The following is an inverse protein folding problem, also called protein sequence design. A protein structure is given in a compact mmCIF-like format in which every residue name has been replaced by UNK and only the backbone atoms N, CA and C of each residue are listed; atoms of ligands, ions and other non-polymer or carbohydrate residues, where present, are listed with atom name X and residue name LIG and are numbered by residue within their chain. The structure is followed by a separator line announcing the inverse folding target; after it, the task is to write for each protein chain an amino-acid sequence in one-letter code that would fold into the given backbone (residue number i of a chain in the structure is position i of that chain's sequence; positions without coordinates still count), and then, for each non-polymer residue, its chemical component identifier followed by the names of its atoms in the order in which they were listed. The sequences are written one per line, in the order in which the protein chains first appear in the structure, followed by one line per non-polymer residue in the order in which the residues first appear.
data_IF_640449804823
#
_entry.id   IF_640449804823
#
_cell.length_a   1.000
_cell.length_b   1.000
_cell.length_c   1.000
_cell.angle_alpha   90.00
_cell.angle_beta   90.00
_cell.angle_gamma   90.00
#
_symmetry.space_group_name_H-M   'P 1'
#
loop_
_entity.id
_entity.type
_entity.pdbx_description
1 polymer ?
#
# COMPACT_ATOMS: atom_id res chain seq x y z
N UNK A 1 -33.13 42.55 -12.94
CA UNK A 1 -34.39 42.68 -12.51
C UNK A 1 -33.87 41.53 -10.92
N UNK A 2 -33.80 42.30 -9.56
CA UNK A 2 -34.99 42.75 -8.82
C UNK A 2 -34.80 40.66 -7.57
N UNK A 3 -34.76 41.04 -6.68
CA UNK A 3 -34.41 42.10 -5.30
C UNK A 3 -34.21 41.06 -4.26
N UNK A 4 -32.99 41.29 -3.29
CA UNK A 4 -33.35 42.16 -1.77
C UNK A 4 -34.47 41.63 -1.31
N UNK A 5 -34.54 41.23 -0.02
CA UNK A 5 -34.16 41.70 1.01
C UNK A 5 -34.00 41.03 2.60
N UNK A 6 -33.05 41.21 3.66
CA UNK A 6 -33.20 42.06 4.69
C UNK A 6 -34.20 41.00 5.80
N UNK A 7 -33.98 40.79 7.05
CA UNK A 7 -33.69 42.13 8.23
C UNK A 7 -33.88 41.00 9.31
N UNK A 8 -33.28 41.66 10.40
CA UNK A 8 -33.01 42.59 11.85
C UNK A 8 -32.91 41.49 12.97
N UNK A 9 -32.03 41.98 13.94
CA UNK A 9 -31.90 43.15 14.59
C UNK A 9 -33.05 42.75 16.09
N UNK A 10 -32.50 42.22 17.57
CA UNK A 10 -32.20 43.46 18.40
C UNK A 10 -32.15 42.56 19.62
N UNK A 11 -30.92 43.79 20.28
CA UNK A 11 -31.21 44.35 21.20
C UNK A 11 -31.27 44.56 22.43
N UNK A 12 -30.72 44.36 23.22
CA UNK A 12 -30.42 45.64 24.70
C UNK A 12 -31.26 44.71 25.91
N UNK A 13 -30.23 45.00 26.91
CA UNK A 13 -30.78 46.30 27.58
C UNK A 13 -29.50 45.87 29.48
N UNK A 14 -29.09 46.99 29.61
CA UNK A 14 -28.09 47.44 30.33
C UNK A 14 -28.92 47.26 31.90
N UNK A 15 -28.33 47.16 32.94
CA UNK A 15 -28.40 47.46 34.10
C UNK A 15 -27.38 47.45 35.22
N UNK A 16 -26.81 48.58 35.49
CA UNK A 16 -25.22 49.30 35.93
C UNK A 16 -25.89 49.15 37.60
N UNK A 17 -25.14 48.16 38.44
CA UNK A 17 -25.02 48.90 40.08
C UNK A 17 -24.18 48.97 40.71
N UNK A 18 -23.44 50.09 41.26
CA UNK A 18 -22.10 50.05 42.07
C UNK A 18 -22.07 49.44 43.32
N UNK A 19 -21.00 49.23 43.83
CA UNK A 19 -20.59 49.04 45.07
C UNK A 19 -19.36 49.46 45.06
N UNK A 20 -18.87 49.82 45.79
CA UNK A 20 -17.47 50.87 46.43
C UNK A 20 -16.89 49.76 47.30
N UNK A 21 -15.71 49.33 47.62
CA UNK A 21 -15.68 49.08 48.85
C UNK A 21 -13.86 48.79 48.25
N UNK A 22 -13.26 49.49 49.11
CA UNK A 22 -11.79 49.04 49.68
C UNK A 22 -10.44 48.71 49.06
N UNK A 23 -10.07 49.33 48.73
CA UNK A 23 -7.78 49.05 48.31
C UNK A 23 -7.50 48.54 49.93
N UNK A 24 -7.29 46.77 49.59
CA UNK A 24 -6.34 46.44 50.82
C UNK A 24 -4.96 46.09 49.89
N UNK A 25 -3.90 46.80 49.75
CA UNK A 25 -2.26 46.68 49.62
C UNK A 25 -2.12 45.71 50.43
N UNK A 26 -2.02 44.15 49.86
CA UNK A 26 -0.70 43.40 50.74
C UNK A 26 0.34 43.04 49.59
N UNK A 27 1.78 43.87 49.63
CA UNK A 27 2.93 43.45 49.22
C UNK A 27 2.87 42.39 49.66
N UNK A 28 2.70 41.33 48.32
CA UNK A 28 2.91 40.43 47.96
C UNK A 28 4.12 40.40 46.81
N UNK A 29 5.53 39.39 47.10
CA UNK A 29 6.51 39.19 46.72
C UNK A 29 6.04 38.39 45.44
N UNK A 30 6.35 39.63 44.34
CA UNK A 30 6.29 38.99 43.19
C UNK A 30 7.55 37.66 43.17
N UNK A 31 6.74 36.45 43.26
CA UNK A 31 7.15 34.94 42.82
C UNK A 31 7.28 35.25 41.23
N UNK A 32 8.77 35.12 40.24
CA UNK A 32 9.36 35.23 39.29
C UNK A 32 8.74 33.82 38.56
N UNK A 33 7.11 33.99 38.18
CA UNK A 33 6.81 33.15 37.53
C UNK A 33 7.14 33.15 35.92
N UNK A 34 8.72 33.02 35.85
CA UNK A 34 9.50 32.42 34.67
C UNK A 34 8.47 31.40 34.04
N UNK A 35 7.91 30.83 33.28
CA UNK A 35 7.46 29.90 33.07
C UNK A 35 8.83 29.27 32.65
N UNK A 36 9.66 28.01 33.19
CA UNK A 36 10.25 26.99 33.13
C UNK A 36 10.07 26.66 31.40
N UNK A 37 11.22 26.92 30.56
CA UNK A 37 10.78 26.49 28.74
C UNK A 37 10.45 24.90 29.43
N UNK A 38 9.43 25.04 28.41
CA UNK A 38 8.88 23.54 28.78
C UNK A 38 10.37 22.54 27.86
N UNK A 39 10.79 22.12 28.72
CA UNK A 39 11.78 20.93 28.49
C UNK A 39 10.88 19.98 27.58
N UNK A 40 11.78 20.63 26.23
CA UNK A 40 10.51 19.62 24.84
C UNK A 40 10.43 17.92 25.79
N UNK A 41 9.76 17.61 25.83
CA UNK A 41 9.16 16.23 26.22
C UNK A 41 9.56 15.29 24.96
N UNK A 42 11.44 14.48 24.86
CA UNK A 42 11.37 14.29 23.78
C UNK A 42 10.79 13.11 24.07
N UNK A 43 10.17 12.45 22.85
CA UNK A 43 9.15 11.37 23.15
C UNK A 43 10.32 9.91 23.56
N UNK A 44 9.88 9.40 24.15
CA UNK A 44 10.31 8.37 25.07
C UNK A 44 10.56 7.21 24.02
N UNK A 45 11.15 7.21 22.73
CA UNK A 45 10.95 5.87 21.51
C UNK A 45 11.45 4.81 22.63
N UNK A 46 10.57 3.51 21.99
CA UNK A 46 11.47 2.33 22.52
C UNK A 46 12.74 1.84 22.33
N UNK A 47 13.68 1.75 22.87
CA UNK A 47 15.28 1.31 22.87
C UNK A 47 15.32 0.15 21.96
N UNK A 48 16.16 0.51 20.67
CA UNK A 48 16.73 -0.42 19.88
C UNK A 48 18.25 0.09 19.42
N UNK A 49 18.51 -1.39 18.73
CA UNK A 49 19.70 -1.17 18.20
C UNK A 49 19.83 0.15 17.06
N UNK A 50 20.93 1.10 17.55
CA UNK A 50 21.04 2.41 16.51
C UNK A 50 21.58 2.09 15.22
N UNK A 51 21.39 2.90 14.26
CA UNK A 51 21.22 2.57 12.67
C UNK A 51 21.75 4.24 12.20
N UNK A 52 22.41 4.35 10.80
CA UNK A 52 23.10 5.33 10.36
C UNK A 52 21.59 6.17 9.90
N UNK A 53 21.85 8.07 10.10
CA UNK A 53 21.17 8.82 10.04
C UNK A 53 20.11 8.83 11.09
N UNK A 54 20.44 8.26 12.04
CA UNK A 54 19.41 8.49 13.26
C UNK A 54 19.67 9.70 14.08
N UNK A 55 19.01 10.06 14.53
CA UNK A 55 19.33 11.88 15.38
C UNK A 55 19.45 11.17 16.76
N UNK A 56 19.94 11.47 17.65
CA UNK A 56 19.92 11.30 19.02
C UNK A 56 20.77 12.85 19.70
N UNK A 57 20.19 12.87 20.47
CA UNK A 57 20.41 13.70 21.49
C UNK A 57 21.62 13.25 23.11
N UNK A 58 22.97 13.66 23.05
CA UNK A 58 23.81 13.98 23.88
C UNK A 58 23.44 14.95 24.81
N UNK A 59 23.60 14.27 25.97
CA UNK A 59 23.62 15.36 27.29
C UNK A 59 24.26 14.99 27.60
N UNK A 60 25.30 15.42 28.10
CA UNK A 60 26.25 15.08 29.62
C UNK A 60 26.35 16.37 30.60
N UNK A 61 26.11 15.78 31.92
CA UNK A 61 25.82 16.50 33.13
C UNK A 61 26.88 17.85 33.49
N UNK A 62 26.84 18.47 33.63
CA UNK A 62 27.17 20.11 34.39
C UNK A 62 28.76 20.26 32.58
N UNK A 63 28.04 19.85 31.88
CA UNK A 63 28.61 20.06 30.25
C UNK A 63 27.71 20.45 29.56
N UNK A 64 27.01 22.02 29.55
CA UNK A 64 26.29 22.14 28.23
C UNK A 64 27.07 22.21 26.92
N UNK A 65 28.09 22.60 26.83
CA UNK A 65 28.45 22.39 25.45
C UNK A 65 28.98 21.39 24.41
N UNK A 66 28.51 20.43 25.39
CA UNK A 66 28.63 18.87 25.00
C UNK A 66 27.34 18.53 24.50
N UNK A 67 26.05 19.08 25.49
CA UNK A 67 24.72 18.51 25.28
C UNK A 67 24.19 19.21 23.83
N UNK A 68 24.37 18.12 22.83
CA UNK A 68 23.79 18.67 21.26
C UNK A 68 22.88 17.29 20.69
N UNK A 69 22.35 17.72 19.64
CA UNK A 69 22.19 16.61 19.10
C UNK A 69 22.74 16.23 17.83
N UNK A 70 23.32 14.77 17.58
CA UNK A 70 24.27 14.63 16.77
C UNK A 70 23.34 13.95 15.72
N UNK A 71 23.42 13.54 14.53
CA UNK A 71 23.31 12.29 13.40
C UNK A 71 24.46 11.33 13.13
N UNK A 72 23.85 10.52 13.38
CA UNK A 72 24.62 9.14 13.04
C UNK A 72 24.56 9.22 11.48
N UNK A 73 26.42 9.40 11.39
CA UNK A 73 26.93 9.19 9.96
C UNK A 73 27.13 7.99 9.40
N UNK A 74 27.20 8.14 7.86
CA UNK A 74 27.02 6.94 7.14
C UNK A 74 28.07 5.97 7.12
N UNK A 75 29.31 6.41 7.74
CA UNK A 75 30.36 5.52 8.72
C UNK A 75 29.93 4.73 9.74
N UNK A 76 28.73 5.18 10.19
CA UNK A 76 28.39 4.53 11.63
C UNK A 76 28.83 5.39 12.80
N UNK A 77 29.15 6.10 13.08
CA UNK A 77 29.76 6.87 13.87
C UNK A 77 29.00 8.32 14.36
N UNK A 78 29.11 9.16 15.45
CA UNK A 78 29.24 9.93 16.17
C UNK A 78 30.30 10.67 16.51
N UNK A 79 30.36 12.20 16.55
CA UNK A 79 31.51 12.86 16.15
C UNK A 79 31.04 14.16 17.29
N UNK A 80 31.78 14.13 19.00
CA UNK A 80 31.83 15.12 19.72
C UNK A 80 32.37 15.95 19.46
N UNK A 81 32.41 17.47 20.03
CA UNK A 81 33.61 18.28 19.30
C UNK A 81 35.04 18.16 20.40
N UNK A 82 34.44 17.27 21.14
CA UNK A 82 35.99 17.93 22.00
C UNK A 82 36.76 16.17 21.90
N UNK A 83 35.65 15.03 21.44
CA UNK A 83 36.53 14.00 21.23
C UNK A 83 37.53 14.33 19.74
N UNK A 84 39.02 13.15 19.68
CA UNK A 84 39.30 13.17 18.57
C UNK A 84 39.34 12.14 17.70
N UNK A 85 38.57 10.84 18.24
CA UNK A 85 38.15 9.60 17.40
C UNK A 85 37.02 9.60 17.57
N UNK A 86 35.80 9.42 16.30
CA UNK A 86 34.90 9.30 16.53
C UNK A 86 34.31 7.89 17.19
N UNK A 87 32.97 7.83 17.70
CA UNK A 87 32.17 6.80 18.49
C UNK A 87 31.37 6.09 17.45
N UNK A 88 31.65 4.90 17.59
CA UNK A 88 31.10 3.89 16.84
C UNK A 88 29.77 3.64 17.93
N UNK A 89 28.60 3.86 17.01
CA UNK A 89 27.54 3.94 17.46
C UNK A 89 26.31 3.07 16.74
N UNK A 90 26.79 2.15 15.49
CA UNK A 90 25.68 1.70 14.84
C UNK A 90 25.60 0.06 15.34
N UNK A 91 24.20 -0.59 15.79
CA UNK A 91 23.90 -1.96 15.79
C UNK A 91 24.27 -1.90 17.44
N UNK A 92 24.34 -0.23 18.32
CA UNK A 92 24.55 -0.73 19.87
C UNK A 92 23.25 0.08 20.34
N UNK A 93 22.82 -0.15 21.32
CA UNK A 93 21.69 0.56 22.58
C UNK A 93 22.02 1.69 22.56
N UNK A 94 21.50 2.95 23.20
CA UNK A 94 21.70 4.19 23.14
C UNK A 94 23.02 3.91 24.62
N UNK A 95 22.14 3.27 25.58
CA UNK A 95 22.89 2.79 27.18
C UNK A 95 24.17 2.64 26.50
N UNK A 96 24.49 1.52 26.06
CA UNK A 96 25.68 0.74 25.30
C UNK A 96 26.69 2.59 25.10
N UNK A 97 26.11 3.23 24.14
CA UNK A 97 26.73 4.03 23.80
C UNK A 97 26.80 5.56 24.95
N UNK A 98 26.28 5.13 25.88
CA UNK A 98 26.37 6.38 27.04
C UNK A 98 28.17 5.63 27.53
N UNK A 99 27.94 4.81 27.87
CA UNK A 99 29.14 4.16 28.26
C UNK A 99 30.51 3.97 27.53
N UNK A 100 30.15 4.22 26.29
CA UNK A 100 31.55 4.50 25.36
C UNK A 100 31.61 6.00 25.50
N UNK A 101 30.52 6.72 25.59
CA UNK A 101 30.86 8.42 25.27
C UNK A 101 31.48 8.72 26.34
N UNK A 102 30.56 8.04 27.92
CA UNK A 102 31.99 8.31 29.35
C UNK A 102 33.55 7.64 29.55
N UNK A 103 33.45 6.78 28.48
CA UNK A 103 34.93 6.22 28.41
C UNK A 103 35.78 6.98 27.85
N UNK A 104 35.06 7.42 26.59
CA UNK A 104 36.39 8.26 25.71
C UNK A 104 36.38 9.81 26.24
N UNK A 105 35.52 10.20 27.07
CA UNK A 105 35.58 11.59 27.84
C UNK A 105 36.65 11.22 28.81
N UNK A 106 36.68 10.27 29.83
CA UNK A 106 37.69 9.85 30.67
C UNK A 106 39.07 9.53 29.83
N UNK A 107 39.25 8.76 29.23
CA UNK A 107 40.72 8.34 28.17
C UNK A 107 40.87 9.69 27.31
N UNK A 108 40.66 10.67 26.89
CA UNK A 108 40.48 11.93 26.50
C UNK A 108 41.10 12.65 27.65
N UNK A 109 40.50 12.72 29.40
CA UNK A 109 40.96 13.49 30.66
C UNK A 109 40.45 14.50 30.27
N UNK A 110 39.31 14.65 29.40
CA UNK A 110 38.16 15.62 29.30
C UNK A 110 37.18 15.60 30.70
N UNK A 111 37.12 15.17 31.64
CA UNK A 111 35.72 14.45 32.63
C UNK A 111 36.70 13.63 33.46
N UNK A 112 36.33 13.71 34.53
CA UNK A 112 37.07 12.51 35.71
C UNK A 112 35.76 11.60 35.71
N UNK A 113 34.30 11.93 35.80
CA UNK A 113 33.01 11.08 36.41
C UNK A 113 32.07 11.91 35.22
N UNK A 114 32.08 11.41 34.44
CA UNK A 114 31.13 11.82 32.72
C UNK A 114 30.09 11.11 33.60
N UNK A 115 28.65 11.80 33.79
CA UNK A 115 27.40 11.50 33.57
C UNK A 115 26.71 11.68 32.14
N UNK A 116 26.48 11.02 31.17
CA UNK A 116 25.80 10.89 29.85
C UNK A 116 25.07 10.35 29.75
N UNK A 117 23.78 10.73 28.64
CA UNK A 117 22.58 10.57 28.81
C UNK A 117 22.15 10.54 27.76
N UNK A 118 21.85 9.52 26.88
CA UNK A 118 21.59 9.45 25.07
C UNK A 118 20.06 9.21 25.03
N UNK A 119 19.62 10.53 24.31
CA UNK A 119 18.08 9.93 23.77
C UNK A 119 17.73 9.96 22.34
N UNK A 120 17.13 9.28 21.99
CA UNK A 120 16.57 9.21 20.07
C UNK A 120 15.62 9.95 20.53
N UNK A 121 16.39 10.76 19.50
CA UNK A 121 15.48 12.31 18.77
C UNK A 121 14.10 11.27 17.60
N UNK A 122 14.83 10.78 16.57
CA UNK A 122 14.23 10.10 15.60
C UNK A 122 15.00 8.99 15.12
N UNK A 123 14.19 7.55 14.85
CA UNK A 123 14.62 6.98 14.34
C UNK A 123 14.26 7.18 12.73
N UNK A 124 15.44 6.73 11.71
CA UNK A 124 15.35 7.42 10.10
C UNK A 124 16.21 5.50 9.36
N UNK A 125 16.45 4.89 10.22
CA UNK A 125 17.59 3.67 10.04
C UNK A 125 16.97 2.60 9.75
N UNK A 126 15.76 2.82 9.72
CA UNK A 126 14.64 1.41 9.37
C UNK A 126 13.34 1.46 8.51
N UNK A 127 13.41 2.02 7.63
CA UNK A 127 12.51 2.48 6.97
C UNK A 127 11.39 1.26 6.12
N UNK A 128 10.30 0.89 6.35
CA UNK A 128 9.93 0.57 5.72
C UNK A 128 8.72 0.52 4.71
N UNK A 129 8.86 0.77 3.49
CA UNK A 129 8.34 0.58 2.52
C UNK A 129 7.25 -0.18 1.97
N UNK A 130 5.78 0.20 2.11
CA UNK A 130 4.70 -0.47 1.53
C UNK A 130 4.06 0.60 -0.18
N UNK A 131 4.24 -0.43 -0.66
CA UNK A 131 3.88 0.48 -2.60
C UNK A 131 3.25 -0.79 -3.19
N UNK A 132 2.22 -0.05 -4.18
CA UNK A 132 1.66 -1.03 -5.51
C UNK A 132 0.23 -1.01 -4.79
N UNK A 133 -0.39 -2.21 -5.30
CA UNK A 133 -2.01 -1.93 -5.18
C UNK A 133 -2.27 -2.30 -3.92
N UNK A 134 -1.86 -1.44 -2.50
CA UNK A 134 -2.89 -1.32 -0.90
C UNK A 134 -3.64 0.23 -1.45
N UNK A 135 -4.55 0.02 -0.32
CA UNK A 135 -5.09 1.28 0.07
C UNK A 135 -4.35 2.89 0.03
N UNK A 136 -3.81 2.19 0.76
CA UNK A 136 -2.65 3.89 0.87
C UNK A 136 -1.14 3.57 1.11
N UNK A 137 -0.45 3.89 -0.23
CA UNK A 137 1.03 3.39 0.28
C UNK A 137 1.58 4.26 1.24
N UNK A 138 2.64 3.93 1.91
CA UNK A 138 3.25 4.50 3.01
C UNK A 138 4.86 3.75 3.00
N UNK A 139 5.46 5.13 3.83
CA UNK A 139 6.37 4.21 3.76
C UNK A 139 6.51 4.94 5.74
N UNK A 140 7.44 4.18 6.60
CA UNK A 140 7.29 4.00 8.29
C UNK A 140 8.77 3.48 8.78
N UNK A 141 8.83 4.31 9.64
CA UNK A 141 10.00 3.44 10.67
C UNK A 141 9.43 2.18 11.39
N UNK A 142 10.42 0.95 11.46
CA UNK A 142 9.85 0.07 11.97
C UNK A 142 10.49 -0.02 13.45
N UNK A 143 9.47 0.78 14.27
CA UNK A 143 9.51 0.14 15.82
C UNK A 143 9.07 -0.63 17.09
N UNK A 144 10.07 -1.44 17.55
CA UNK A 144 9.54 -2.52 18.40
C UNK A 144 9.32 -3.81 17.26
N UNK A 145 8.57 -4.64 17.61
CA UNK A 145 8.05 -6.06 16.94
C UNK A 145 7.20 -5.63 15.87
N UNK A 146 7.42 -5.49 14.64
CA UNK A 146 6.18 -5.42 13.67
C UNK A 146 6.54 -6.31 12.51
N UNK A 147 5.73 -7.10 12.14
CA UNK A 147 5.18 -8.24 11.19
C UNK A 147 4.88 -7.58 10.01
N UNK A 148 5.16 -8.69 9.16
CA UNK A 148 4.37 -8.37 7.92
C UNK A 148 2.98 -7.63 7.50
N UNK A 149 2.65 -8.11 8.30
CA UNK A 149 0.90 -8.84 8.16
C UNK A 149 0.70 -6.73 8.83
N UNK A 150 1.08 -6.28 9.79
CA UNK A 150 1.28 -5.00 10.78
C UNK A 150 1.53 -3.87 9.40
N UNK A 151 2.35 -4.33 8.59
CA UNK A 151 2.93 -3.28 7.59
C UNK A 151 1.96 -3.34 6.65
N UNK A 152 1.14 -3.95 6.29
CA UNK A 152 -0.16 -3.99 5.51
C UNK A 152 -1.35 -3.63 5.72
N UNK A 153 -1.56 -3.38 6.71
CA UNK A 153 -2.57 -2.77 7.81
C UNK A 153 -2.08 -1.55 8.24
N UNK A 154 -0.83 -0.91 8.18
CA UNK A 154 -0.68 0.43 8.34
C UNK A 154 -0.66 0.99 6.68
N UNK A 155 -0.59 0.09 5.68
CA UNK A 155 -1.41 0.60 4.28
C UNK A 155 -2.75 0.51 3.73
N UNK A 156 -3.72 0.29 5.51
CA UNK A 156 -5.23 0.29 5.43
C UNK A 156 -5.26 -1.02 4.21
N UNK A 157 -4.45 -1.62 4.18
CA UNK A 157 -4.72 -3.10 3.76
C UNK A 157 -4.49 -3.07 2.46
N UNK A 158 -5.04 -4.33 1.41
CA UNK A 158 -5.29 -4.60 -0.01
C UNK A 158 -5.88 -3.19 -0.44
N UNK A 159 -6.07 -2.74 -1.85
CA UNK A 159 -6.59 -2.42 -2.57
C UNK A 159 -7.52 -3.40 -3.50
N UNK A 160 -8.78 -3.00 -4.27
CA UNK A 160 -9.44 -4.20 -5.08
C UNK A 160 -9.07 -4.59 -6.36
N UNK A 161 -7.67 -4.01 -6.24
CA UNK A 161 -6.88 -4.17 -7.60
C UNK A 161 -5.40 -4.96 -7.12
N UNK A 162 -5.88 -5.49 -5.97
CA UNK A 162 -4.33 -6.48 -5.45
C UNK A 162 -3.86 -7.73 -6.15
N UNK A 163 -2.99 -8.28 -6.19
CA UNK A 163 -2.50 -9.31 -7.17
C UNK A 163 -2.91 -10.22 -5.83
N UNK A 164 -2.82 -11.83 -6.14
CA UNK A 164 -2.76 -12.45 -4.91
C UNK A 164 -1.45 -12.92 -4.29
N UNK A 165 0.01 -12.43 -5.19
CA UNK A 165 1.58 -12.38 -4.57
C UNK A 165 1.41 -11.10 -3.97
N UNK A 166 2.42 -11.04 -2.99
CA UNK A 166 3.21 -10.25 -2.93
C UNK A 166 4.74 -10.26 -3.05
N UNK A 167 5.30 -9.56 -3.09
CA UNK A 167 7.14 -9.25 -2.75
C UNK A 167 7.58 -8.25 -2.00
N UNK A 168 8.58 -9.07 -1.32
CA UNK A 168 9.32 -8.26 -0.44
C UNK A 168 10.77 -8.60 -0.28
N UNK A 169 11.08 -7.31 -0.52
CA UNK A 169 12.63 -7.10 -0.84
C UNK A 169 12.99 -6.83 0.28
N UNK A 170 13.71 -7.59 1.11
CA UNK A 170 14.49 -7.84 2.11
C UNK A 170 16.07 -7.27 2.18
N UNK A 171 16.84 -6.38 2.94
CA UNK A 171 17.90 -6.09 2.44
C UNK A 171 18.93 -7.06 2.91
N UNK A 172 20.32 -7.17 2.68
CA UNK A 172 21.49 -8.15 2.99
C UNK A 172 21.83 -7.68 4.23
N UNK A 173 23.27 -8.09 5.13
CA UNK A 173 24.07 -7.43 5.58
C UNK A 173 24.53 -6.65 5.11
N UNK A 174 25.27 -7.09 3.86
CA UNK A 174 26.42 -7.00 2.75
C UNK A 174 25.31 -6.00 1.89
N UNK A 175 25.92 -4.01 2.17
CA UNK A 175 25.43 -3.35 1.90
C UNK A 175 25.58 -3.24 0.24
N UNK A 176 26.57 -3.85 -0.53
CA UNK A 176 26.35 -4.56 -2.12
C UNK A 176 25.84 -5.67 -2.53
N UNK A 177 25.29 -6.10 -1.86
CA UNK A 177 24.81 -7.40 -2.12
C UNK A 177 22.97 -7.15 -2.64
N UNK A 178 21.83 -7.91 -3.92
CA UNK A 178 21.25 -7.50 -4.38
C UNK A 178 20.05 -7.63 -2.99
N UNK A 179 19.06 -7.10 -2.60
CA UNK A 179 18.25 -7.48 -1.54
C UNK A 179 17.53 -8.98 -1.53
N UNK A 180 17.09 -9.88 -0.96
CA UNK A 180 16.60 -11.03 -1.27
C UNK A 180 15.26 -10.48 -1.57
N UNK A 181 14.84 -11.28 -2.35
CA UNK A 181 13.15 -11.25 -2.85
C UNK A 181 12.80 -12.63 -2.17
N UNK A 182 11.30 -12.03 -1.66
CA UNK A 182 10.58 -13.15 -1.04
C UNK A 182 8.85 -13.06 -2.04
N UNK A 183 8.63 -14.18 -2.39
CA UNK A 183 7.32 -13.77 -3.27
C UNK A 183 6.44 -14.83 -1.91
N UNK A 184 5.44 -14.04 -1.56
CA UNK A 184 4.73 -14.33 -0.57
C UNK A 184 3.30 -14.55 -0.82
N UNK A 185 2.48 -15.46 -1.05
CA UNK A 185 1.12 -15.64 -1.49
C UNK A 185 0.10 -15.00 -0.37
N UNK A 186 -0.75 -13.98 -0.68
CA UNK A 186 -1.47 -13.34 0.10
C UNK A 186 -2.58 -13.79 0.98
N UNK A 187 -2.95 -15.00 0.15
CA UNK A 187 -4.08 -15.98 0.70
C UNK A 187 -3.80 -16.89 1.93
N UNK A 188 -2.19 -17.28 1.85
CA UNK A 188 -1.79 -18.08 2.59
C UNK A 188 -1.52 -17.36 3.74
N UNK A 189 -0.97 -16.19 3.46
CA UNK A 189 -0.35 -15.47 4.75
C UNK A 189 -1.92 -14.65 5.50
N UNK A 190 -3.16 -14.48 5.03
CA UNK A 190 -4.06 -13.89 5.79
C UNK A 190 -5.32 -15.14 5.97
N UNK A 191 -5.41 -15.92 4.97
CA UNK A 191 -6.26 -17.29 5.27
C UNK A 191 -5.68 -18.41 6.27
N UNK A 192 -4.73 -19.23 6.04
CA UNK A 192 -3.77 -19.66 6.62
C UNK A 192 -2.91 -19.22 8.14
N UNK A 193 -2.84 -18.11 7.87
CA UNK A 193 -2.28 -17.45 9.04
C UNK A 193 -0.58 -17.84 9.30
N UNK A 194 -0.01 -18.20 8.33
CA UNK A 194 0.96 -18.81 8.32
C UNK A 194 2.34 -18.17 9.14
N UNK A 195 2.43 -18.62 10.23
CA UNK A 195 3.29 -17.83 10.86
C UNK A 195 4.84 -17.62 10.41
N UNK A 196 4.90 -18.23 9.17
CA UNK A 196 6.65 -18.17 8.64
C UNK A 196 6.21 -16.99 7.32
N UNK A 197 5.43 -17.09 7.08
CA UNK A 197 4.88 -16.16 6.14
C UNK A 197 4.83 -14.69 6.84
N UNK A 198 4.53 -14.55 7.63
CA UNK A 198 4.41 -13.44 9.21
C UNK A 198 5.72 -13.03 9.96
N UNK A 199 6.68 -13.05 9.34
CA UNK A 199 8.00 -12.44 9.28
C UNK A 199 7.97 -11.53 10.17
N UNK A 200 8.96 -11.21 11.18
CA UNK A 200 9.28 -9.77 11.48
C UNK A 200 10.39 -9.34 10.80
N UNK A 201 9.35 -8.32 10.77
CA UNK A 201 10.52 -6.94 9.95
C UNK A 201 11.56 -5.53 10.82
N UNK A 202 12.67 -6.05 10.17
CA UNK A 202 13.84 -5.33 10.93
C UNK A 202 13.95 -3.98 10.15
N UNK A 203 13.69 -3.65 9.46
CA UNK A 203 13.92 -2.09 8.77
C UNK A 203 15.12 -2.30 7.78
N UNK A 204 14.23 -1.66 6.40
CA UNK A 204 14.68 -1.37 5.24
C UNK A 204 14.14 -2.50 4.28
N UNK A 205 13.23 -3.02 4.43
CA UNK A 205 12.51 -3.90 3.50
C UNK A 205 11.58 -2.93 2.72
N UNK A 206 11.22 -3.82 1.56
CA UNK A 206 10.09 -3.08 0.36
C UNK A 206 9.08 -4.10 0.43
N UNK A 207 7.71 -3.34 0.61
CA UNK A 207 7.04 -4.75 0.46
C UNK A 207 6.09 -4.17 -0.87
N UNK A 208 6.07 -5.05 -1.88
CA UNK A 208 5.25 -4.46 -3.27
C UNK A 208 4.66 -5.55 -3.39
N UNK A 209 3.39 -4.89 -4.05
CA UNK A 209 2.25 -5.55 -4.27
C UNK A 209 1.41 -5.41 -5.37
N UNK A 210 1.84 -6.33 -6.26
CA UNK A 210 1.65 -5.80 -7.75
C UNK A 210 -0.08 -5.75 -8.03
N UNK A 211 -0.50 -5.52 -9.04
CA UNK A 211 -2.08 -5.65 -9.25
C UNK A 211 -2.01 -7.06 -9.89
N UNK A 212 -3.38 -7.25 -9.80
CA UNK A 212 -4.23 -9.13 -10.14
C UNK A 212 -3.88 -8.53 -11.86
N UNK A 213 -3.16 -9.74 -12.20
CA UNK A 213 -3.40 -9.85 -13.71
C UNK A 213 -4.90 -9.84 -14.20
N UNK A 214 -5.17 -9.36 -15.51
CA UNK A 214 -6.37 -9.62 -16.63
C UNK A 214 -6.21 -10.06 -17.47
N UNK A 215 -7.10 -10.62 -18.17
CA UNK A 215 -7.71 -11.02 -19.29
C UNK A 215 -8.59 -9.96 -20.02
N UNK A 216 -8.90 -9.45 -21.01
CA UNK A 216 -10.28 -9.46 -21.92
C UNK A 216 -10.82 -10.11 -22.55
N UNK A 217 -12.23 -9.97 -22.07
CA UNK A 217 -12.79 -11.40 -23.52
C UNK A 217 -14.33 -10.66 -24.26
N UNK A 218 -14.17 -10.35 -25.33
CA UNK A 218 -14.90 -9.75 -26.03
C UNK A 218 -15.32 -10.34 -27.40
N UNK A 219 -16.65 -9.94 -27.85
CA UNK A 219 -17.56 -10.51 -28.66
C UNK A 219 -18.53 -11.10 -28.69
N UNK A 220 -18.83 -12.51 -29.49
CA UNK A 220 -20.41 -12.81 -28.76
C UNK A 220 -20.36 -14.21 -27.53
N UNK A 221 -20.26 -13.58 -26.82
CA UNK A 221 -19.93 -14.12 -25.33
C UNK A 221 -21.32 -13.18 -24.18
N UNK A 222 -22.02 -14.39 -23.06
CA UNK A 222 -22.74 -13.49 -22.35
C UNK A 222 -22.38 -12.24 -21.56
N UNK A 223 -21.01 -12.16 -21.37
CA UNK A 223 -20.74 -11.05 -20.17
C UNK A 223 -19.09 -11.04 -20.76
N UNK A 224 -19.31 -10.01 -21.85
CA UNK A 224 -18.23 -9.66 -22.09
C UNK A 224 -17.17 -8.41 -21.13
N UNK A 225 -16.29 -8.29 -20.75
CA UNK A 225 -15.10 -7.46 -20.46
C UNK A 225 -14.28 -8.34 -19.71
N UNK A 226 -13.55 -7.47 -18.56
CA UNK A 226 -12.42 -7.81 -17.85
C UNK A 226 -12.67 -9.09 -17.41
N UNK A 227 -11.65 -10.12 -17.28
CA UNK A 227 -11.72 -11.84 -16.01
C UNK A 227 -10.48 -11.55 -15.40
N UNK A 228 -10.34 -11.35 -14.14
CA UNK A 228 -9.47 -11.48 -13.28
C UNK A 228 -8.93 -12.64 -13.28
N UNK A 229 -7.49 -12.53 -13.70
CA UNK A 229 -6.43 -13.96 -13.05
C UNK A 229 -6.55 -13.87 -11.73
N UNK A 230 -6.58 -15.38 -10.67
CA UNK A 230 -6.10 -15.03 -9.57
C UNK A 230 -4.51 -15.80 -9.61
N UNK A 231 -4.06 -17.15 -10.51
CA UNK A 231 -3.40 -17.37 -10.73
C UNK A 231 -2.95 -17.67 -12.37
N UNK A 232 -1.87 -16.69 -12.60
CA UNK A 232 -1.82 -16.89 -14.34
C UNK A 232 -1.50 -17.94 -14.84
N UNK A 233 -0.42 -18.96 -14.10
CA UNK A 233 -0.56 -20.71 -14.82
C UNK A 233 -0.96 -21.44 -14.87
N UNK A 234 -2.56 -20.70 -14.57
CA UNK A 234 -3.82 -21.96 -14.62
C UNK A 234 -4.85 -21.22 -15.30
N UNK A 235 -4.51 -20.15 -16.00
CA UNK A 235 -5.73 -19.16 -16.50
C UNK A 235 -5.83 -19.63 -18.45
N UNK A 236 -6.89 -20.50 -18.39
CA UNK A 236 -7.40 -20.80 -19.98
C UNK A 236 -8.27 -20.50 -20.71
N UNK A 237 -8.61 -20.63 -21.53
CA UNK A 237 -9.47 -20.56 -22.56
C UNK A 237 -10.50 -20.70 -21.93
N UNK A 238 -10.72 -21.92 -21.70
CA UNK A 238 -12.54 -22.59 -21.24
C UNK A 238 -12.65 -21.84 -19.77
N UNK A 239 -11.78 -21.61 -18.76
CA UNK A 239 -11.40 -20.58 -17.40
C UNK A 239 -12.38 -18.99 -18.12
N UNK A 240 -11.48 -18.68 -19.19
CA UNK A 240 -12.28 -17.65 -19.31
C UNK A 240 -14.00 -17.72 -19.72
N UNK A 241 -14.08 -18.22 -20.67
CA UNK A 241 -15.43 -18.62 -21.49
C UNK A 241 -16.73 -18.44 -19.99
N UNK A 242 -16.15 -19.58 -18.93
CA UNK A 242 -17.06 -19.86 -18.20
C UNK A 242 -17.16 -18.77 -16.64
N UNK A 243 -16.19 -17.49 -16.85
CA UNK A 243 -16.29 -16.37 -16.07
C UNK A 243 -16.86 -15.42 -16.80
N UNK A 244 -16.79 -15.84 -18.07
CA UNK A 244 -17.70 -14.39 -19.23
C UNK A 244 -19.16 -15.36 -19.42
N UNK A 245 -19.81 -16.30 -18.62
CA UNK A 245 -20.92 -17.38 -18.67
C UNK A 245 -20.95 -17.56 -20.02
N UNK A 246 -20.37 -18.15 -20.62
CA UNK A 246 -20.22 -19.12 -21.46
C UNK A 246 -20.79 -18.08 -23.42
N UNK A 247 -20.58 -18.84 -24.01
CA UNK A 247 -20.87 -18.48 -25.40
C UNK A 247 -22.83 -17.79 -25.87
N UNK A 248 -22.72 -16.92 -26.62
CA UNK A 248 -24.30 -16.61 -26.72
C UNK A 248 -24.07 -17.34 -27.57
N UNK A 249 -25.72 -17.31 -28.25
CA UNK A 249 -25.95 -18.11 -29.48
C UNK A 249 -25.61 -17.25 -31.31
N UNK A 250 -24.76 -18.11 -31.97
CA UNK A 250 -24.35 -17.66 -33.08
C UNK A 250 -22.92 -17.33 -32.92
N UNK A 251 -22.24 -18.12 -31.91
CA UNK A 251 -20.81 -17.85 -32.10
C UNK A 251 -20.01 -18.49 -33.24
N UNK A 252 -18.85 -18.10 -33.68
CA UNK A 252 -18.54 -18.93 -34.47
C UNK A 252 -17.56 -19.85 -34.04
N UNK A 253 -17.04 -20.84 -34.87
CA UNK A 253 -16.10 -22.68 -34.22
C UNK A 253 -14.77 -21.81 -33.87
N UNK A 254 -14.12 -20.88 -34.33
CA UNK A 254 -12.82 -20.48 -34.51
C UNK A 254 -13.12 -18.91 -32.99
N UNK A 255 -12.00 -18.70 -32.38
CA UNK A 255 -12.03 -17.54 -31.54
C UNK A 255 -10.59 -17.11 -31.99
N UNK A 256 -10.16 -15.64 -31.40
CA UNK A 256 -8.68 -15.17 -31.42
C UNK A 256 -8.31 -15.14 -30.75
N UNK A 257 -6.96 -14.83 -30.14
CA UNK A 257 -6.38 -14.55 -29.15
C UNK A 257 -5.23 -13.14 -29.63
N UNK A 258 -5.53 -11.86 -28.86
CA UNK A 258 -4.77 -11.25 -29.84
C UNK A 258 -3.79 -10.55 -28.37
N UNK A 259 -2.75 -11.14 -28.34
CA UNK A 259 -1.42 -10.98 -27.22
C UNK A 259 -0.52 -9.65 -27.62
N UNK A 260 -0.08 -9.41 -26.73
CA UNK A 260 0.63 -8.04 -26.93
C UNK A 260 2.02 -8.67 -27.00
N UNK A 261 2.86 -8.46 -28.02
CA UNK A 261 4.63 -9.03 -28.27
C UNK A 261 4.61 -8.57 -27.46
N UNK A 262 5.59 -6.81 -27.79
CA UNK A 262 6.15 -5.74 -27.30
C UNK A 262 5.79 -4.77 -26.76
N UNK A 263 6.60 -3.87 -26.12
CA UNK A 263 6.29 -2.61 -25.49
C UNK A 263 5.67 -1.66 -26.60
N UNK A 264 5.47 -1.70 -27.85
CA UNK A 264 5.74 -0.68 -28.78
C UNK A 264 4.32 -1.08 -29.84
N UNK A 265 3.72 -2.18 -28.69
CA UNK A 265 2.46 -2.22 -28.89
C UNK A 265 1.67 -3.11 -30.29
N UNK A 266 2.91 -3.77 -30.95
CA UNK A 266 2.58 -4.66 -31.92
C UNK A 266 1.70 -6.04 -31.55
N UNK A 267 0.93 -6.72 -32.10
CA UNK A 267 -0.40 -7.32 -31.55
C UNK A 267 -0.32 -9.07 -31.81
N UNK A 268 0.23 -9.80 -32.17
CA UNK A 268 -0.05 -11.23 -32.11
C UNK A 268 -1.49 -11.65 -32.28
N UNK A 269 -2.40 -12.27 -33.27
CA UNK A 269 -3.32 -12.84 -33.37
C UNK A 269 -3.07 -14.52 -33.51
N UNK A 270 -3.62 -14.97 -32.61
CA UNK A 270 -3.22 -16.19 -32.68
C UNK A 270 -4.60 -16.66 -32.40
N UNK A 271 -5.21 -17.35 -33.34
CA UNK A 271 -6.35 -17.97 -34.02
C UNK A 271 -6.40 -19.71 -33.06
N UNK A 272 -7.64 -20.00 -32.96
CA UNK A 272 -8.01 -21.06 -31.80
C UNK A 272 -9.09 -21.70 -32.16
N UNK A 273 -9.07 -22.85 -32.67
CA UNK A 273 -10.31 -23.84 -32.67
C UNK A 273 -11.57 -23.92 -31.48
N UNK A 274 -12.24 -22.48 -31.43
CA UNK A 274 -12.42 -22.86 -30.23
C UNK A 274 -13.69 -24.00 -29.57
N UNK A 275 -14.44 -24.56 -31.15
CA UNK A 275 -15.27 -25.97 -30.76
C UNK A 275 -14.22 -27.46 -30.42
N UNK A 276 -13.34 -27.36 -31.34
CA UNK A 276 -12.70 -28.52 -30.64
C UNK A 276 -12.25 -28.38 -29.12
N UNK A 277 -11.56 -27.66 -28.86
CA UNK A 277 -11.43 -27.36 -27.24
C UNK A 277 -12.58 -27.53 -26.61
N UNK A 278 -13.68 -27.19 -26.61
CA UNK A 278 -15.45 -27.46 -26.14
C UNK A 278 -15.63 -28.71 -26.20
N UNK A 279 -15.46 -29.25 -27.19
CA UNK A 279 -15.59 -30.82 -27.98
C UNK A 279 -14.62 -31.55 -27.03
N UNK A 280 -13.28 -31.05 -26.88
CA UNK A 280 -11.98 -31.86 -25.46
C UNK A 280 -11.07 -32.36 -26.73
N UNK A 281 -11.74 -32.09 -28.06
CA UNK A 281 -10.65 -32.77 -28.98
C UNK A 281 -8.99 -32.32 -29.65
N UNK A 282 -9.07 -30.94 -28.79
CA UNK A 282 -7.60 -30.12 -28.63
C UNK A 282 -7.33 -29.87 -26.98
N UNK A 283 -6.06 -29.39 -27.03
CA UNK A 283 -5.80 -29.31 -25.46
C UNK A 283 -6.54 -27.52 -25.24
N UNK A 284 -6.94 -27.28 -23.84
CA UNK A 284 -6.80 -26.23 -23.62
C UNK A 284 -5.91 -25.10 -23.61
N UNK A 285 -6.05 -24.02 -24.71
CA UNK A 285 -4.65 -23.08 -24.34
C UNK A 285 -4.47 -22.11 -23.07
N UNK A 286 -3.43 -21.81 -22.80
CA UNK A 286 -3.50 -20.55 -22.01
C UNK A 286 -3.25 -19.26 -22.22
N UNK A 287 -3.81 -18.92 -21.50
CA UNK A 287 -3.98 -17.45 -21.65
C UNK A 287 -2.75 -16.23 -20.74
N UNK A 288 -2.46 -15.50 -21.40
CA UNK A 288 -1.50 -14.66 -20.76
C UNK A 288 -2.00 -13.11 -20.23
N UNK A 289 -1.80 -12.39 -19.35
CA UNK A 289 -1.33 -11.02 -18.65
C UNK A 289 -1.95 -10.57 -19.49
N UNK A 290 -3.19 -9.56 -19.88
CA UNK A 290 -3.70 -8.53 -20.89
C UNK A 290 -3.49 -9.16 -22.34
N UNK A 291 -4.07 -10.19 -22.72
CA UNK A 291 -4.47 -11.03 -23.98
C UNK A 291 -6.14 -10.43 -23.62
N UNK A 292 -6.46 -10.38 -24.86
CA UNK A 292 -8.02 -10.00 -25.42
C UNK A 292 -8.10 -11.33 -25.92
N UNK A 293 -9.24 -12.43 -25.42
CA UNK A 293 -9.87 -13.49 -26.21
C UNK A 293 -11.39 -12.50 -26.82
N UNK A 294 -10.93 -12.56 -27.78
CA UNK A 294 -12.28 -12.33 -29.32
C UNK A 294 -12.80 -13.47 -29.95
N UNK A 295 -13.82 -13.53 -29.76
CA UNK A 295 -14.82 -14.28 -30.33
C UNK A 295 -15.92 -14.10 -31.21
N UNK A 296 -15.97 -14.13 -32.56
CA UNK A 296 -16.63 -13.57 -33.66
C UNK A 296 -18.04 -14.13 -33.74
N UNK A 297 -18.89 -13.28 -34.01
CA UNK A 297 -20.34 -13.80 -34.40
C UNK A 297 -20.44 -14.36 -35.70
N UNK A 298 -20.95 -15.38 -35.96
CA UNK A 298 -21.13 -16.08 -37.15
C UNK A 298 -22.77 -15.26 -37.83
N UNK A 299 -22.69 -14.39 -38.77
CA UNK A 299 -23.64 -13.35 -39.22
C UNK A 299 -24.36 -14.36 -39.91
N UNK A 300 -23.57 -15.25 -41.04
CA UNK A 300 -24.46 -16.13 -41.93
C UNK A 300 -25.23 -16.86 -41.24
N UNK A 301 -25.30 -17.65 -40.67
CA UNK A 301 -25.84 -18.47 -39.67
C UNK A 301 -27.18 -17.49 -38.94
N UNK A 302 -26.91 -16.50 -38.15
CA UNK A 302 -27.70 -15.78 -37.51
C UNK A 302 -28.68 -14.92 -38.82
N UNK A 303 -28.48 -14.08 -39.80
CA UNK A 303 -29.08 -13.85 -41.06
C UNK A 303 -30.17 -15.40 -41.41
N UNK A 304 -29.57 -16.16 -41.66
CA UNK A 304 -30.16 -17.46 -42.36
C UNK A 304 -31.39 -18.11 -41.22
N UNK A 305 -30.99 -18.13 -39.66
CA UNK A 305 -32.09 -18.07 -38.66
C UNK A 305 -33.30 -17.79 -38.76
N UNK A 306 -32.94 -16.40 -38.34
CA UNK A 306 -33.79 -14.83 -38.47
C UNK A 306 -35.11 -15.38 -39.52
N UNK A 307 -34.11 -15.42 -41.03
CA UNK A 307 -34.99 -15.41 -42.31
C UNK A 307 -36.04 -16.54 -41.60
N UNK A 308 -35.46 -17.73 -40.98
CA UNK A 308 -36.79 -18.77 -41.20
C UNK A 308 -37.11 -18.80 -40.03
N UNK A 309 -36.95 -18.25 -38.70
CA UNK A 309 -37.97 -17.76 -38.00
C UNK A 309 -39.12 -17.00 -38.70
N UNK A 310 -39.01 -16.05 -39.31
CA UNK A 310 -39.72 -15.27 -39.90
C UNK A 310 -40.35 -15.76 -40.62
N UNK A 311 -39.92 -16.86 -41.57
CA UNK A 311 -40.96 -17.70 -42.60
C UNK A 311 -41.68 -18.38 -42.02
N UNK A 312 -41.54 -18.97 -40.15
CA UNK A 312 -42.39 -19.93 -40.09
C UNK A 312 -43.01 -19.13 -38.91
N UNK A 313 -43.42 -17.91 -38.33
CA UNK A 313 -44.05 -16.85 -37.94
C UNK A 313 -45.08 -16.56 -38.98
N UNK A 314 -44.72 -16.11 -40.05
CA UNK A 314 -45.61 -16.08 -41.46
C UNK A 314 -46.32 -17.32 -41.61
N UNK A 315 -46.10 -18.47 -41.33
CA UNK A 315 -46.49 -19.65 -41.97
C UNK A 315 -47.94 -20.10 -40.79
N UNK A 316 -47.26 -19.77 -39.91
CA UNK A 316 -47.85 -20.11 -38.29
C UNK A 316 -49.00 -18.92 -38.69
N UNK A 317 -48.98 -17.70 -38.58
CA UNK A 317 -49.89 -17.06 -38.96
C UNK A 317 -50.87 -16.94 -39.69
N UNK A 318 -50.96 -17.42 -40.84
CA UNK A 318 -51.49 -17.63 -42.20
C UNK A 318 -52.83 -19.33 -41.63
N UNK A 319 -51.65 -19.73 -41.07
CA UNK A 319 -52.85 -20.88 -40.48
C UNK A 319 -54.16 -20.83 -39.74
N UNK A 320 -53.77 -19.85 -39.01
CA UNK A 320 -54.50 -19.29 -37.48
C UNK A 320 -55.76 -18.52 -38.41
N UNK A 321 -55.37 -18.10 -39.24
CA UNK A 321 -56.31 -16.81 -40.18
C UNK A 321 -57.35 -17.53 -40.60
N UNK A 322 -57.43 -19.02 -41.26
CA UNK A 322 -57.67 -19.61 -42.18
C UNK A 322 -59.20 -20.27 -41.75
N UNK A 323 -58.67 -20.43 -40.20
CA UNK A 323 -59.77 -21.40 -39.49
C UNK A 323 -61.10 -20.34 -38.95
N UNK A 324 -60.85 -19.27 -38.76
CA UNK A 324 -61.82 -18.28 -38.35
C UNK A 324 -63.13 -18.13 -39.73
N UNK A 325 -62.63 -18.57 -40.75
CA UNK A 325 -63.88 -17.89 -42.01
C UNK A 325 -64.76 -19.27 -42.61
N UNK A 326 -64.85 -20.03 -41.35
CA UNK A 326 -65.86 -20.79 -42.22
C UNK A 326 -67.10 -21.38 -40.62
N UNK A 327 -68.28 -20.46 -41.14
CA UNK A 327 -69.88 -20.57 -40.89
C UNK A 327 -70.35 -20.02 -42.06
#
# INVERSE_FOLDING_TARGET
MMRLQKILLNCSISVALGGAAFAQQTNGSSVDNNPIPEAQMLPNLPSQPLGPNDLLNVAVYKCPELTKTFRVSSDGAIRLALLKSPIPVVGKLPSQVEGEIAKALVAEQIMVDPLVTVTVVEYRSRPVSVTGAVKKPVTFQAFGTIRLLDAVNRAEGFSTEAGNEMVVSVPQADPNAPPVQRHINVRDLIDRADPELNFVLKGGEEIRVPMYNRIFVAGNVKKPGEVRIQDASDTTVMKALAMSEGLLTYSQKDAYIFRRVNDMGEKQEIPIELRKIIERKSPDVKLQANDILYIPEDHKRKTTMGALDRALSTALGTASGVLVYRK
#
